data_IF_436937604489
#
_entry.id   IF_436937604489
#
_cell.length_a   1.000
_cell.length_b   1.000
_cell.length_c   1.000
_cell.angle_alpha   90.00
_cell.angle_beta   90.00
_cell.angle_gamma   90.00
#
_symmetry.space_group_name_H-M   'P 1'
#
loop_
_entity.id
_entity.type
_entity.pdbx_description
1 polymer ?
#
# COMPACT_ATOMS: atom_id res chain seq x y z
N UNK A 1 74.08 28.27 4.97
CA UNK A 1 73.38 29.39 4.07
C UNK A 1 72.52 28.45 3.89
N UNK A 2 71.40 29.64 4.17
CA UNK A 2 71.21 30.96 5.28
C UNK A 2 69.85 30.85 5.59
N UNK A 3 69.71 31.34 6.92
CA UNK A 3 68.68 32.12 7.47
C UNK A 3 67.11 32.24 7.55
N UNK A 4 66.97 32.06 8.51
CA UNK A 4 65.34 32.51 9.36
C UNK A 4 65.00 33.87 8.77
N UNK A 5 63.95 33.93 8.98
CA UNK A 5 62.77 34.87 9.03
C UNK A 5 61.90 34.68 9.37
N UNK A 6 60.63 35.41 10.38
CA UNK A 6 59.43 35.24 10.68
C UNK A 6 58.19 36.74 10.68
N UNK A 7 57.07 36.23 10.86
CA UNK A 7 56.18 36.87 11.05
C UNK A 7 55.15 37.27 10.53
N UNK A 8 53.79 36.63 10.71
CA UNK A 8 52.18 37.46 10.15
C UNK A 8 52.30 38.52 9.65
N UNK A 9 51.28 38.47 8.02
CA UNK A 9 50.44 39.05 7.81
C UNK A 9 49.29 38.80 7.29
N UNK A 10 47.88 38.81 8.13
CA UNK A 10 46.41 38.96 7.18
C UNK A 10 45.96 38.29 6.02
N UNK A 11 45.01 37.58 6.25
CA UNK A 11 44.05 36.79 5.23
C UNK A 11 43.08 38.13 4.93
N UNK A 12 43.09 38.50 3.46
CA UNK A 12 41.49 38.78 2.83
C UNK A 12 40.76 38.09 2.24
N UNK A 13 39.28 38.35 2.72
CA UNK A 13 38.33 37.52 2.96
C UNK A 13 37.85 37.23 1.29
N UNK A 14 37.76 35.68 1.03
CA UNK A 14 37.54 35.30 -0.55
C UNK A 14 36.04 35.47 -0.48
N UNK A 15 35.38 36.66 -0.22
CA UNK A 15 33.82 36.56 0.21
C UNK A 15 33.32 37.75 -0.65
N UNK A 16 34.21 38.65 -1.87
CA UNK A 16 33.79 39.47 -2.11
C UNK A 16 33.73 39.73 -4.18
N UNK A 17 34.04 38.68 -4.36
CA UNK A 17 34.69 38.40 -5.70
C UNK A 17 33.65 37.87 -6.48
N UNK A 18 32.56 37.30 -6.04
CA UNK A 18 31.28 37.02 -6.92
C UNK A 18 30.41 36.96 -7.07
N UNK A 19 30.01 38.53 -6.53
CA UNK A 19 28.82 38.93 -6.54
C UNK A 19 28.67 40.15 -7.64
N UNK A 20 29.45 40.42 -8.75
CA UNK A 20 29.64 40.80 -10.28
C UNK A 20 29.67 40.17 -10.96
N UNK A 21 29.07 39.27 -11.67
CA UNK A 21 29.20 39.03 -13.08
C UNK A 21 27.32 39.24 -13.99
N UNK A 22 26.75 39.82 -14.16
CA UNK A 22 25.78 39.49 -15.30
C UNK A 22 26.03 39.06 -16.96
N UNK A 23 25.32 37.85 -16.64
CA UNK A 23 24.50 36.84 -17.60
C UNK A 23 24.99 35.84 -18.50
N UNK A 24 24.28 35.29 -18.85
CA UNK A 24 24.34 33.83 -19.73
C UNK A 24 25.02 32.47 -19.45
N UNK A 25 24.30 31.82 -18.85
CA UNK A 25 24.90 30.28 -19.10
C UNK A 25 23.10 29.35 -18.68
N UNK A 26 22.45 29.98 -19.22
CA UNK A 26 20.59 28.94 -19.11
C UNK A 26 21.24 27.67 -20.06
N UNK A 27 21.58 26.52 -19.41
CA UNK A 27 22.41 25.42 -20.15
C UNK A 27 20.61 24.59 -20.08
N UNK A 28 20.08 24.44 -20.75
CA UNK A 28 19.11 23.21 -20.96
C UNK A 28 19.38 22.51 -20.07
N UNK A 29 18.93 22.31 -18.64
CA UNK A 29 18.76 20.82 -17.76
C UNK A 29 17.28 20.34 -18.20
N UNK A 30 16.77 19.31 -19.09
CA UNK A 30 15.86 18.68 -18.83
C UNK A 30 15.59 18.00 -17.81
N UNK A 31 14.99 17.94 -16.81
CA UNK A 31 14.75 17.59 -15.46
C UNK A 31 14.12 18.12 -14.33
N UNK A 32 14.57 19.11 -14.17
CA UNK A 32 14.12 19.82 -12.73
C UNK A 32 12.55 19.41 -12.60
N UNK A 33 12.27 18.39 -11.81
CA UNK A 33 11.32 17.98 -11.06
C UNK A 33 11.52 18.92 -9.81
N UNK A 34 9.87 20.02 -9.52
CA UNK A 34 9.47 20.47 -8.46
C UNK A 34 9.63 19.73 -8.03
N UNK A 35 9.99 20.19 -6.08
CA UNK A 35 9.86 19.29 -5.33
C UNK A 35 8.61 18.96 -5.13
N UNK A 36 8.11 17.60 -4.74
CA UNK A 36 6.61 16.99 -4.42
C UNK A 36 5.86 17.81 -3.53
N UNK A 37 5.28 18.05 -3.93
CA UNK A 37 4.06 19.20 -2.42
C UNK A 37 3.50 18.03 -1.29
N UNK A 38 3.88 18.82 -1.01
CA UNK A 38 3.57 18.30 0.73
C UNK A 38 1.83 17.18 0.35
N UNK A 39 1.58 16.25 0.71
CA UNK A 39 0.44 15.09 0.59
C UNK A 39 -0.09 16.21 1.81
N UNK A 40 -1.80 16.14 1.57
CA UNK A 40 -2.35 16.58 2.15
C UNK A 40 -2.96 15.22 3.74
N UNK A 41 -2.87 15.64 4.75
CA UNK A 41 -3.55 14.81 6.00
C UNK A 41 -3.74 13.30 5.27
N UNK A 42 -3.84 12.35 5.87
CA UNK A 42 -4.36 11.06 5.71
C UNK A 42 -5.74 10.85 5.58
N UNK A 43 -6.26 11.44 6.19
CA UNK A 43 -7.76 11.17 5.66
C UNK A 43 -8.58 12.00 4.44
N UNK A 44 -7.64 13.26 4.16
CA UNK A 44 -7.79 13.63 2.89
C UNK A 44 -7.20 13.48 1.67
N UNK A 45 -6.54 12.07 1.71
CA UNK A 45 -5.75 12.04 0.49
C UNK A 45 -6.26 11.13 0.17
N UNK A 46 -6.18 11.35 -1.47
CA UNK A 46 -6.80 11.07 -2.50
C UNK A 46 -5.85 10.17 -3.49
N UNK A 47 -6.42 8.62 -3.98
CA UNK A 47 -5.41 8.05 -4.74
C UNK A 47 -5.46 8.19 -5.94
N UNK A 48 -4.37 7.65 -6.56
CA UNK A 48 -3.93 7.90 -8.31
C UNK A 48 -4.67 6.85 -8.69
N UNK A 49 -5.13 5.85 -8.68
CA UNK A 49 -5.63 4.52 -8.35
C UNK A 49 -7.52 4.64 -9.20
N UNK A 50 -7.49 4.51 -10.32
CA UNK A 50 -8.76 5.52 -10.58
C UNK A 50 -9.95 3.55 -11.16
N UNK A 51 -9.25 2.42 -11.05
CA UNK A 51 -9.90 1.42 -11.03
C UNK A 51 -9.09 0.45 -9.99
N UNK A 52 -9.47 -0.87 -9.06
CA UNK A 52 -9.29 -1.18 -8.14
C UNK A 52 -9.91 -2.63 -8.24
N UNK A 53 -8.60 -3.75 -8.29
CA UNK A 53 -9.25 -5.59 -8.34
C UNK A 53 -8.83 -5.43 -6.66
N UNK A 54 -9.92 -6.12 -5.64
CA UNK A 54 -9.68 -6.57 -4.96
C UNK A 54 -10.25 -7.90 -4.32
N UNK A 55 -8.86 -8.79 -4.34
CA UNK A 55 -8.87 -10.14 -4.13
C UNK A 55 -8.89 -10.56 -2.75
N UNK A 56 -9.96 -10.91 -2.06
CA UNK A 56 -9.80 -11.38 -0.87
C UNK A 56 -10.43 -12.89 -0.39
N UNK A 57 -10.51 -13.16 0.99
CA UNK A 57 -10.60 -14.21 1.12
C UNK A 57 -12.04 -14.54 1.80
N UNK A 58 -12.28 -15.37 3.45
CA UNK A 58 -13.75 -15.02 3.78
C UNK A 58 -13.65 -13.61 4.46
N UNK A 59 -13.03 -13.50 4.69
CA UNK A 59 -12.78 -11.76 5.47
C UNK A 59 -13.36 -10.69 4.92
N UNK A 60 -13.58 -11.21 3.71
CA UNK A 60 -13.65 -9.95 2.33
C UNK A 60 -14.94 -10.50 1.43
N UNK A 61 -15.61 -11.53 2.16
CA UNK A 61 -17.14 -12.04 1.95
C UNK A 61 -18.29 -10.80 2.18
N UNK A 62 -18.66 -10.34 1.26
CA UNK A 62 -20.26 -9.46 1.49
C UNK A 62 -19.73 -8.02 1.76
N UNK A 63 -18.55 -7.72 2.23
CA UNK A 63 -17.98 -6.51 2.23
C UNK A 63 -18.41 -5.35 1.68
N UNK A 64 -18.53 -5.72 0.50
CA UNK A 64 -19.94 -4.71 -0.28
C UNK A 64 -21.22 -4.68 -0.46
N UNK A 65 -21.70 -6.02 0.61
CA UNK A 65 -23.47 -6.30 0.33
C UNK A 65 -24.20 -5.53 1.34
N UNK A 66 -25.20 -4.88 0.77
CA UNK A 66 -26.16 -4.35 1.53
C UNK A 66 -26.50 -4.62 3.00
N UNK A 67 -26.80 -6.41 3.47
CA UNK A 67 -27.33 -6.84 4.14
C UNK A 67 -25.77 -6.63 5.10
N UNK A 68 -24.57 -6.19 4.70
CA UNK A 68 -23.58 -6.18 5.99
C UNK A 68 -23.18 -4.96 6.46
N UNK A 69 -23.84 -3.71 6.15
CA UNK A 69 -23.83 -2.42 6.31
C UNK A 69 -25.09 -1.64 6.53
N UNK A 70 -25.61 -1.17 7.70
CA UNK A 70 -26.72 -0.27 7.88
C UNK A 70 -26.35 0.96 7.36
N UNK A 71 -25.01 1.64 7.33
CA UNK A 71 -25.05 3.11 6.26
C UNK A 71 -24.31 2.43 4.86
N UNK A 72 -24.37 2.39 3.77
CA UNK A 72 -24.32 2.51 2.32
C UNK A 72 -22.83 3.10 2.58
N UNK A 73 -22.48 4.04 3.07
CA UNK A 73 -21.49 4.82 3.00
C UNK A 73 -19.80 3.61 3.39
N UNK A 74 -20.61 2.59 4.27
CA UNK A 74 -19.60 2.07 4.95
C UNK A 74 -18.90 0.91 4.25
N UNK A 75 -19.48 0.83 3.09
CA UNK A 75 -18.82 -0.49 1.89
C UNK A 75 -18.13 -0.32 1.03
N UNK A 76 -17.56 -0.96 0.78
CA UNK A 76 -16.38 -1.35 0.06
C UNK A 76 -15.57 -0.58 -1.00
N UNK A 77 -17.26 -0.50 -2.35
CA UNK A 77 -16.98 0.43 -3.35
C UNK A 77 -16.71 2.35 -2.81
N UNK A 78 -17.69 2.00 -1.76
CA UNK A 78 -18.47 3.68 -1.44
C UNK A 78 -16.99 4.20 -0.85
N UNK A 79 -16.28 3.48 0.03
CA UNK A 79 -15.08 3.66 1.06
C UNK A 79 -13.51 3.74 -0.01
N UNK A 80 -13.62 3.23 -0.98
CA UNK A 80 -12.92 3.34 -2.39
C UNK A 80 -13.32 4.47 -2.88
N UNK A 81 -14.58 4.95 -3.65
CA UNK A 81 -15.22 5.74 -3.96
C UNK A 81 -14.55 7.41 -3.14
N UNK A 82 -14.31 7.76 -2.12
CA UNK A 82 -14.11 8.57 -0.96
C UNK A 82 -12.90 8.97 -1.13
N UNK A 83 -11.78 7.78 -2.14
CA UNK A 83 -10.52 7.90 -2.26
C UNK A 83 -9.93 8.36 -3.67
N UNK A 84 -11.16 8.35 -4.36
CA UNK A 84 -11.00 8.82 -5.70
C UNK A 84 -11.21 7.05 -6.81
N UNK A 85 -11.36 6.57 -6.41
CA UNK A 85 -11.35 5.15 -7.08
C UNK A 85 -12.86 5.31 -7.87
N UNK A 86 -12.58 5.39 -8.94
CA UNK A 86 -13.85 5.23 -10.12
C UNK A 86 -14.67 3.88 -10.57
N UNK A 87 -14.00 2.87 -10.23
CA UNK A 87 -14.27 1.64 -10.23
C UNK A 87 -13.57 0.67 -9.84
N UNK A 88 -14.79 -0.16 -8.91
CA UNK A 88 -14.22 -1.36 -7.91
C UNK A 88 -14.41 -2.85 -8.67
N UNK A 89 -13.45 -3.44 -8.30
CA UNK A 89 -13.91 -4.93 -8.72
C UNK A 89 -13.68 -5.86 -7.25
N UNK A 90 -14.68 -6.40 -6.75
CA UNK A 90 -14.16 -7.02 -5.53
C UNK A 90 -14.72 -8.93 -6.00
N UNK A 91 -13.34 -9.67 -5.72
CA UNK A 91 -13.69 -10.96 -6.02
C UNK A 91 -13.35 -11.50 -4.72
N UNK A 92 -13.85 -12.02 -3.85
CA UNK A 92 -13.50 -12.88 -2.86
C UNK A 92 -13.94 -13.83 -2.66
N UNK A 93 -13.58 -15.00 -1.41
CA UNK A 93 -14.56 -16.41 -1.35
C UNK A 93 -14.01 -16.82 0.03
N UNK A 94 -14.76 -17.76 0.21
CA UNK A 94 -15.01 -17.98 1.70
C UNK A 94 -13.62 -19.65 1.84
N UNK A 95 -13.20 -19.29 2.58
CA UNK A 95 -11.85 -19.75 3.22
C UNK A 95 -10.44 -19.95 1.94
N UNK A 96 -10.60 -18.89 1.11
CA UNK A 96 -9.82 -18.89 0.54
C UNK A 96 -8.39 -18.49 0.60
N UNK A 97 -7.49 -19.14 0.16
CA UNK A 97 -5.75 -18.95 0.43
C UNK A 97 -5.29 -19.09 -0.95
N UNK A 98 -3.97 -18.13 -1.04
CA UNK A 98 -3.09 -18.05 -2.37
C UNK A 98 -3.05 -19.37 -3.25
N UNK A 99 -3.08 -20.87 -1.73
CA UNK A 99 -2.59 -21.77 -2.97
C UNK A 99 -3.59 -22.56 -3.29
N UNK A 100 -3.98 -23.45 -1.85
CA UNK A 100 -5.04 -24.24 -1.83
C UNK A 100 -6.08 -23.94 -1.90
N UNK A 101 -6.71 -25.14 -2.85
CA UNK A 101 -8.27 -24.75 -3.37
C UNK A 101 -9.18 -26.09 -2.41
N UNK A 102 -9.99 -25.00 -1.69
CA UNK A 102 -11.35 -25.56 -0.99
C UNK A 102 -12.12 -26.05 -2.03
N UNK A 103 -12.58 -27.08 -1.70
CA UNK A 103 -14.28 -27.86 -2.49
C UNK A 103 -13.55 -27.29 -4.18
N UNK A 104 -12.35 -27.72 -4.61
CA UNK A 104 -12.36 -27.23 -6.07
C UNK A 104 -12.62 -25.95 -6.30
N UNK A 105 -12.86 -24.67 -5.62
CA UNK A 105 -12.81 -23.46 -5.93
C UNK A 105 -11.50 -22.37 -6.25
N UNK A 106 -11.64 -21.37 -6.84
CA UNK A 106 -10.42 -21.07 -7.14
C UNK A 106 -9.61 -20.67 -6.25
N UNK A 107 -8.32 -20.23 -5.82
CA UNK A 107 -7.29 -19.80 -4.75
C UNK A 107 -7.23 -18.34 -5.66
N UNK A 108 -6.49 -17.75 -4.68
CA UNK A 108 -5.85 -16.29 -4.97
C UNK A 108 -5.37 -16.12 -6.22
N UNK A 109 -4.62 -16.97 -6.61
CA UNK A 109 -3.80 -17.11 -8.17
C UNK A 109 -4.56 -17.38 -9.35
N UNK A 110 -5.58 -18.03 -8.91
CA UNK A 110 -6.71 -18.36 -10.07
C UNK A 110 -7.81 -17.25 -10.19
N UNK A 111 -7.99 -16.57 -9.20
CA UNK A 111 -8.88 -15.22 -9.05
C UNK A 111 -8.18 -14.23 -9.80
N UNK A 112 -6.71 -14.01 -9.55
CA UNK A 112 -6.25 -13.19 -10.30
C UNK A 112 -5.94 -12.98 -11.63
N UNK A 113 -5.57 -14.43 -11.91
CA UNK A 113 -5.36 -15.12 -13.40
C UNK A 113 -7.47 -14.53 -14.06
N UNK A 114 -7.99 -14.89 -13.76
CA UNK A 114 -9.56 -15.15 -13.94
C UNK A 114 -9.64 -13.33 -14.53
N UNK A 115 -9.34 -12.49 -13.46
CA UNK A 115 -9.47 -11.33 -13.43
C UNK A 115 -8.75 -10.34 -14.88
N UNK A 116 -7.54 -10.77 -14.58
CA UNK A 116 -6.35 -10.32 -15.55
C UNK A 116 -7.20 -10.66 -16.91
N UNK A 117 -7.13 -11.78 -16.57
CA UNK A 117 -8.57 -12.58 -18.43
C UNK A 117 -9.48 -11.56 -18.88
N UNK A 118 -10.67 -11.24 -17.87
CA UNK A 118 -11.70 -10.59 -17.93
C UNK A 118 -11.10 -9.09 -18.22
N UNK A 119 -9.61 -8.98 -18.41
CA UNK A 119 -9.65 -7.26 -18.65
C UNK A 119 -9.48 -6.52 -17.98
N UNK A 120 -9.71 -6.86 -16.17
CA UNK A 120 -9.19 -5.82 -15.28
C UNK A 120 -8.04 -5.42 -14.74
N UNK A 121 -7.77 -4.61 -14.55
CA UNK A 121 -6.45 -3.20 -14.98
C UNK A 121 -6.70 -2.66 -13.87
N UNK A 122 -5.50 -1.57 -13.19
CA UNK A 122 -5.77 -0.80 -12.36
C UNK A 122 -5.02 -1.34 -11.11
N UNK A 123 -5.56 -0.62 -9.96
CA UNK A 123 -4.34 -0.76 -9.04
C UNK A 123 -5.16 -2.69 -8.22
N UNK A 124 -4.39 -3.03 -7.31
CA UNK A 124 -4.60 -4.45 -6.66
C UNK A 124 -4.75 -4.14 -5.20
N UNK A 125 -5.58 -4.55 -4.40
CA UNK A 125 -5.56 -4.59 -3.46
C UNK A 125 -5.61 -6.18 -2.91
N UNK A 126 -4.49 -7.07 -2.46
CA UNK A 126 -4.46 -8.15 -1.83
C UNK A 126 -4.88 -8.53 -0.44
N UNK A 127 -6.36 -8.55 0.06
CA UNK A 127 -6.78 -8.82 1.20
C UNK A 127 -6.64 -10.58 1.83
N UNK A 128 -5.43 -11.14 1.13
CA UNK A 128 -5.14 -12.36 1.87
C UNK A 128 -4.18 -12.68 2.82
N UNK A 129 -4.29 -13.63 3.54
CA UNK A 129 -3.14 -14.46 4.34
C UNK A 129 -3.56 -14.80 5.50
N UNK A 130 -4.78 -15.07 5.59
CA UNK A 130 -5.25 -15.25 6.95
C UNK A 130 -5.34 -16.25 6.70
N UNK A 131 -5.85 -17.27 6.23
CA UNK A 131 -5.89 -18.96 5.97
C UNK A 131 -4.03 -19.14 5.47
N UNK A 132 -3.41 -18.67 4.67
CA UNK A 132 -2.20 -19.05 4.40
C UNK A 132 -1.75 -19.42 5.63
N UNK A 133 -1.61 -18.25 6.74
CA UNK A 133 -0.38 -18.27 8.20
C UNK A 133 -1.46 -19.91 8.37
N UNK A 134 -2.50 -19.70 8.61
CA UNK A 134 -3.26 -20.93 9.56
C UNK A 134 -2.46 -22.12 8.66
N UNK A 135 -2.80 -22.27 7.63
CA UNK A 135 -2.22 -23.83 6.38
C UNK A 135 -0.95 -23.46 7.09
N UNK A 136 0.26 -22.91 7.06
CA UNK A 136 1.70 -23.02 7.48
C UNK A 136 1.62 -23.46 8.64
N UNK A 137 1.06 -22.63 9.54
CA UNK A 137 1.06 -23.09 11.36
C UNK A 137 0.99 -24.63 11.44
N UNK A 138 -0.12 -25.59 10.30
CA UNK A 138 -0.23 -26.45 10.37
C UNK A 138 0.13 -27.65 9.73
N UNK A 139 0.99 -26.79 9.27
CA UNK A 139 2.45 -27.70 8.08
C UNK A 139 2.18 -27.75 6.67
N UNK A 140 1.65 -27.26 5.82
CA UNK A 140 1.98 -26.69 4.99
C UNK A 140 3.24 -26.83 4.41
N UNK A 141 3.90 -27.31 3.11
CA UNK A 141 5.01 -27.19 2.70
C UNK A 141 5.54 -25.99 1.77
N UNK A 142 4.22 -24.91 1.53
CA UNK A 142 4.66 -24.04 1.03
C UNK A 142 4.67 -22.35 1.76
N UNK A 143 5.58 -22.21 1.72
CA UNK A 143 5.59 -21.17 2.89
C UNK A 143 5.43 -19.74 2.74
N UNK A 144 5.27 -18.76 3.21
CA UNK A 144 4.68 -17.76 2.91
C UNK A 144 5.31 -16.89 1.77
N UNK A 145 6.42 -16.48 1.77
CA UNK A 145 7.48 -16.07 0.90
C UNK A 145 7.27 -16.65 -0.68
N UNK A 146 7.11 -18.03 -0.81
CA UNK A 146 6.45 -18.44 -1.78
C UNK A 146 5.39 -18.07 -2.11
N UNK A 147 4.01 -17.86 -1.12
CA UNK A 147 2.59 -17.59 -1.57
C UNK A 147 2.60 -16.42 -1.98
N UNK A 148 3.78 -15.32 -1.53
CA UNK A 148 3.36 -14.05 -2.02
C UNK A 148 4.23 -13.82 -3.27
N UNK A 149 5.31 -14.63 -3.71
CA UNK A 149 5.98 -14.44 -5.10
C UNK A 149 5.20 -15.04 -6.03
N UNK A 150 4.19 -15.82 -5.85
CA UNK A 150 3.35 -15.90 -7.21
C UNK A 150 2.09 -15.42 -6.92
N UNK A 151 1.73 -14.30 -5.80
CA UNK A 151 0.61 -13.42 -6.38
C UNK A 151 1.65 -12.48 -7.30
N UNK A 152 2.51 -12.06 -6.38
CA UNK A 152 3.42 -10.89 -7.29
C UNK A 152 3.74 -11.48 -8.63
N UNK A 153 4.25 -12.79 -9.13
CA UNK A 153 4.73 -13.15 -10.27
C UNK A 153 3.33 -12.90 -11.54
N UNK A 154 2.07 -12.63 -10.93
CA UNK A 154 0.39 -12.63 -12.19
C UNK A 154 0.94 -11.09 -11.82
N UNK A 155 1.15 -10.23 -10.94
CA UNK A 155 0.70 -8.65 -11.26
C UNK A 155 2.40 -7.84 -11.45
N UNK A 156 2.90 -8.19 -12.59
CA UNK A 156 4.21 -7.54 -12.86
C UNK A 156 4.26 -6.17 -13.21
N UNK A 157 4.58 -5.01 -12.44
CA UNK A 157 4.87 -3.97 -12.14
C UNK A 157 3.23 -2.96 -12.34
N UNK A 158 2.24 -3.80 -11.65
CA UNK A 158 1.19 -3.80 -11.45
C UNK A 158 1.11 -2.62 -9.83
N UNK A 159 0.44 -1.71 -9.79
CA UNK A 159 0.56 -1.37 -8.62
C UNK A 159 -0.05 -2.34 -7.35
N UNK A 160 0.53 -2.89 -6.53
CA UNK A 160 -0.61 -4.02 -5.48
C UNK A 160 -0.30 -2.99 -3.71
N UNK A 161 -1.13 -2.71 -3.13
CA UNK A 161 -0.88 -2.81 -1.59
C UNK A 161 -1.93 -4.68 -1.29
N UNK A 162 -1.01 -4.89 0.00
CA UNK A 162 -1.00 -6.00 0.81
C UNK A 162 -1.30 -5.57 1.81
N UNK A 163 -2.79 -5.39 2.67
CA UNK A 163 -2.72 -5.11 4.15
C UNK A 163 -2.37 -6.31 4.75
N UNK A 164 -1.74 -5.79 6.32
CA UNK A 164 -1.18 -7.36 7.13
C UNK A 164 -2.57 -7.67 7.73
N UNK A 165 -2.54 -9.34 7.69
CA UNK A 165 -3.73 -10.22 8.63
C UNK A 165 -3.24 -10.17 10.39
N UNK A 166 -4.73 -10.04 10.59
CA UNK A 166 -4.58 -10.43 11.95
C UNK A 166 -6.23 -11.13 12.54
N UNK A 167 -5.49 -11.87 13.44
CA UNK A 167 -6.59 -12.50 14.38
C UNK A 167 -6.73 -11.75 15.77
N UNK A 168 -7.46 -12.43 16.74
CA UNK A 168 -7.77 -11.96 18.04
C UNK A 168 -8.54 -12.88 18.92
N UNK A 169 -7.54 -13.50 19.61
CA UNK A 169 -8.35 -15.05 20.60
C UNK A 169 -9.09 -16.17 19.82
N UNK A 170 -8.70 -16.27 18.17
CA UNK A 170 -8.61 -17.02 17.31
C UNK A 170 -8.66 -19.02 17.79
N UNK A 171 -9.85 -19.64 17.88
CA UNK A 171 -9.60 -20.97 18.94
C UNK A 171 -9.60 -21.61 17.99
N UNK A 172 -9.74 -21.68 16.19
CA UNK A 172 -9.49 -22.77 15.70
C UNK A 172 -8.02 -23.04 15.25
N UNK A 173 -7.14 -24.31 15.55
CA UNK A 173 -6.12 -24.60 15.17
C UNK A 173 -5.16 -24.00 13.76
N UNK A 174 -4.10 -23.43 14.18
CA UNK A 174 -3.34 -22.26 13.16
C UNK A 174 -3.85 -20.54 12.74
N UNK A 175 -5.30 -20.71 13.28
CA UNK A 175 -5.42 -19.04 13.31
C UNK A 175 -4.15 -18.00 14.50
N UNK A 176 -3.50 -18.39 15.12
CA UNK A 176 -2.89 -17.86 16.17
C UNK A 176 -2.22 -16.71 15.63
N UNK A 177 -1.99 -15.77 16.13
CA UNK A 177 -1.45 -14.12 16.22
C UNK A 177 -0.31 -14.40 16.04
N UNK A 178 0.65 -15.55 16.10
CA UNK A 178 1.71 -15.75 16.67
C UNK A 178 1.78 -15.89 14.49
N UNK A 179 1.19 -17.21 13.58
CA UNK A 179 1.07 -17.57 12.43
C UNK A 179 1.02 -16.37 11.93
N UNK A 180 0.21 -14.94 12.09
CA UNK A 180 -0.61 -14.17 11.70
C UNK A 180 0.89 -12.92 11.36
N UNK A 181 1.22 -12.74 12.20
CA UNK A 181 3.01 -12.38 12.42
C UNK A 181 3.87 -12.73 11.64
N UNK A 182 4.30 -13.94 11.82
CA UNK A 182 5.08 -14.37 10.48
C UNK A 182 4.50 -14.36 8.99
N UNK A 183 3.59 -14.27 9.08
CA UNK A 183 3.36 -13.75 7.67
C UNK A 183 3.72 -12.53 6.79
N UNK A 184 2.89 -11.51 8.14
CA UNK A 184 3.02 -10.05 7.96
C UNK A 184 4.57 -9.90 7.76
N UNK A 185 5.32 -10.51 8.61
CA UNK A 185 7.24 -10.45 8.52
C UNK A 185 7.51 -10.76 6.88
N UNK A 186 6.93 -11.60 6.40
CA UNK A 186 7.14 -12.06 4.99
C UNK A 186 6.76 -10.88 4.30
N UNK A 187 5.35 -10.25 4.05
CA UNK A 187 5.37 -9.29 3.64
C UNK A 187 6.21 -7.94 3.71
N UNK A 188 6.38 -7.76 4.86
CA UNK A 188 7.31 -6.37 5.43
C UNK A 188 8.79 -6.48 3.89
N UNK A 189 9.44 -7.89 4.03
CA UNK A 189 10.49 -8.53 3.29
C UNK A 189 9.95 -8.54 1.52
N UNK A 190 9.07 -9.05 1.87
CA UNK A 190 8.26 -9.15 -0.20
C UNK A 190 8.49 -7.34 -0.43
N UNK A 191 8.09 -6.79 0.50
CA UNK A 191 7.89 -5.22 -0.08
C UNK A 191 9.34 -4.73 -0.49
N UNK A 192 10.41 -5.03 -0.23
CA UNK A 192 11.29 -4.67 0.01
C UNK A 192 12.26 -5.39 -1.60
N UNK A 193 11.36 -6.58 -2.05
CA UNK A 193 11.53 -7.56 -3.18
C UNK A 193 11.20 -6.85 -4.57
N UNK A 194 10.00 -6.45 -3.88
CA UNK A 194 8.85 -6.21 -4.93
C UNK A 194 8.29 -4.51 -5.39
N UNK A 195 9.30 -4.10 -5.85
CA UNK A 195 8.72 -2.48 -5.93
C UNK A 195 7.68 -1.71 -6.23
N UNK A 196 6.64 -3.00 -6.88
CA UNK A 196 5.42 -2.19 -7.00
C UNK A 196 4.43 -3.12 -5.90
N UNK A 197 4.53 -3.48 -5.00
CA UNK A 197 3.93 -4.09 -3.78
C UNK A 197 4.28 -2.69 -2.13
N UNK A 198 3.73 -2.62 -1.62
CA UNK A 198 2.98 -1.86 -0.36
C UNK A 198 2.54 -2.36 0.50
N UNK A 199 2.92 -2.68 1.80
CA UNK A 199 2.17 -3.38 2.87
C UNK A 199 1.92 -1.73 3.59
N UNK A 200 0.52 -2.15 3.78
CA UNK A 200 -0.46 -1.43 4.98
C UNK A 200 -0.65 -2.26 5.91
N UNK A 201 0.23 -1.82 7.34
CA UNK A 201 -0.25 -2.18 8.77
C UNK A 201 -1.20 -2.60 9.49
N UNK A 202 -2.56 -2.86 8.33
CA UNK A 202 -3.59 -3.06 9.39
C UNK A 202 -4.14 -3.53 10.77
N UNK A 203 -3.03 -4.74 11.06
CA UNK A 203 -2.53 -5.65 11.97
C UNK A 203 -2.42 -4.45 12.81
N UNK A 204 -1.82 -3.42 13.31
CA UNK A 204 -1.20 -2.63 13.84
C UNK A 204 -2.71 -1.61 14.29
N UNK A 205 -3.75 -1.52 13.80
CA UNK A 205 -5.21 -0.70 13.79
C UNK A 205 -6.11 -1.63 14.23
N UNK A 206 -6.07 -3.13 13.73
CA UNK A 206 -7.03 -4.24 13.88
C UNK A 206 -7.76 -4.36 15.54
N UNK A 207 -8.83 -3.91 16.02
CA UNK A 207 -9.25 -4.15 17.64
C UNK A 207 -9.76 -5.26 17.72
N UNK A 208 -9.53 -5.43 18.88
CA UNK A 208 -9.85 -7.06 19.73
C UNK A 208 -11.81 -6.76 19.27
N UNK A 209 -12.50 -5.77 19.81
CA UNK A 209 -14.22 -5.91 19.53
C UNK A 209 -14.57 -5.28 17.99
N UNK A 210 -13.67 -5.56 17.37
CA UNK A 210 -13.73 -6.06 15.70
C UNK A 210 -14.14 -7.34 15.35
N UNK A 211 -13.55 -8.45 16.14
CA UNK A 211 -13.80 -10.10 16.19
C UNK A 211 -15.02 -10.23 16.36
N UNK A 212 -15.67 -11.30 15.42
CA UNK A 212 -17.00 -12.26 16.09
C UNK A 212 -16.41 -13.71 16.53
N UNK A 213 -15.94 -14.27 16.43
CA UNK A 213 -14.77 -15.54 16.09
C UNK A 213 -13.65 -15.76 16.16
N UNK A 214 -12.59 -14.83 16.37
CA UNK A 214 -11.62 -13.84 16.31
C UNK A 214 -10.95 -14.37 14.65
N UNK A 215 -11.43 -14.48 13.98
CA UNK A 215 -10.94 -14.17 12.76
C UNK A 215 -11.94 -13.60 11.75
N UNK A 216 -13.12 -13.83 11.84
CA UNK A 216 -14.11 -12.84 11.18
C UNK A 216 -14.41 -11.63 11.76
N UNK A 217 -14.77 -10.44 10.95
CA UNK A 217 -15.57 -8.97 11.82
C UNK A 217 -17.12 -8.82 11.87
N UNK A 218 -17.39 -8.26 12.94
CA UNK A 218 -18.45 -7.85 13.28
C UNK A 218 -18.48 -6.10 12.09
N UNK A 219 -20.41 -5.70 11.94
CA UNK A 219 -19.85 -4.97 10.95
C UNK A 219 -19.36 -3.59 10.90
N UNK A 220 -19.18 -3.31 12.65
CA UNK A 220 -17.88 -1.98 12.64
C UNK A 220 -16.67 -2.45 12.14
N UNK A 221 -16.19 -3.69 12.62
CA UNK A 221 -15.12 -4.33 12.27
C UNK A 221 -14.74 -4.04 10.23
N UNK A 222 -16.14 -4.72 10.19
CA UNK A 222 -15.83 -4.70 8.67
C UNK A 222 -15.87 -3.35 7.99
N UNK A 223 -16.65 -2.34 8.57
CA UNK A 223 -16.88 -0.77 8.21
C UNK A 223 -15.24 -0.12 8.55
N UNK A 224 -14.71 -0.30 9.42
CA UNK A 224 -13.55 0.50 10.06
C UNK A 224 -12.42 -0.34 8.36
N UNK A 225 -12.40 -1.59 8.33
CA UNK A 225 -11.36 -2.31 7.33
C UNK A 225 -11.23 -1.94 5.98
N UNK A 226 -12.83 -1.13 5.63
CA UNK A 226 -12.59 -0.76 4.56
C UNK A 226 -12.47 0.61 3.90
N UNK A 227 -12.89 1.36 5.48
CA UNK A 227 -12.02 2.89 5.53
C UNK A 227 -11.02 2.71 5.34
N UNK A 228 -9.93 2.05 6.43
CA UNK A 228 -8.83 1.65 6.82
C UNK A 228 -7.81 1.32 5.16
N UNK A 229 -8.26 0.40 4.43
CA UNK A 229 -7.76 -0.07 3.13
C UNK A 229 -7.84 1.13 2.16
N UNK A 230 -9.30 1.61 1.98
CA UNK A 230 -9.12 2.75 1.24
C UNK A 230 -8.42 3.85 1.24
N UNK A 231 -8.11 4.09 2.79
CA UNK A 231 -6.99 5.23 3.48
C UNK A 231 -5.73 4.81 3.08
N UNK A 232 -5.10 3.19 3.52
CA UNK A 232 -4.05 2.86 3.05
C UNK A 232 -3.59 2.79 1.32
N UNK A 233 -4.70 2.86 0.55
CA UNK A 233 -4.48 3.28 -1.28
C UNK A 233 -4.12 4.31 -1.52
N UNK A 234 -4.97 5.43 -0.43
CA UNK A 234 -4.19 6.84 -0.88
C UNK A 234 -3.15 6.83 -0.46
N UNK A 235 -2.81 6.57 0.80
CA UNK A 235 -1.29 6.93 1.41
C UNK A 235 -0.24 6.45 0.60
N UNK A 236 -0.66 5.03 0.17
CA UNK A 236 0.37 4.18 -1.01
C UNK A 236 0.48 4.53 -2.26
N UNK A 237 -0.32 5.32 -2.64
CA UNK A 237 -0.28 5.83 -4.35
C UNK A 237 -1.23 7.14 -4.56
N UNK A 238 -0.59 7.81 -3.57
CA UNK A 238 -1.12 9.18 -3.82
C UNK A 238 -1.15 9.66 -5.04
N UNK A 239 -2.43 10.65 -5.24
CA UNK A 239 -2.42 11.31 -6.30
C UNK A 239 -2.11 12.66 -6.07
N UNK A 240 -0.79 12.78 -6.87
CA UNK A 240 -0.10 14.31 -6.56
C UNK A 240 -1.01 15.55 -7.57
N UNK A 241 -1.50 16.25 -6.84
CA UNK A 241 -1.87 17.49 -7.50
C UNK A 241 -0.36 18.31 -8.43
N UNK A 242 -0.58 18.76 -9.70
CA UNK A 242 0.30 19.77 -10.63
C UNK A 242 0.25 21.06 -9.27
N UNK A 243 1.43 21.21 -8.66
CA UNK A 243 1.68 22.26 -7.67
C UNK A 243 0.95 23.67 -8.32
N UNK A 244 0.61 24.74 -7.42
CA UNK A 244 0.75 25.92 -7.99
C UNK A 244 1.46 26.55 -8.94
N UNK A 245 1.52 26.97 -9.94
CA UNK A 245 1.73 27.07 -10.92
C UNK A 245 2.56 28.53 -10.31
N UNK A 246 4.07 28.63 -10.68
CA UNK A 246 4.95 29.59 -9.67
C UNK A 246 4.23 31.23 -10.44
N UNK A 247 4.63 32.32 -8.95
CA UNK A 247 3.35 33.17 -8.90
C UNK A 247 4.66 33.86 -10.15
N UNK A 248 4.85 34.52 -11.21
CA UNK A 248 5.38 34.80 -11.89
C UNK A 248 5.35 36.43 -11.09
N UNK A 249 7.05 36.75 -10.63
CA UNK A 249 7.61 38.37 -10.11
C UNK A 249 6.86 39.27 -11.07
N UNK A 250 5.90 39.92 -10.70
CA UNK A 250 5.55 41.17 -11.75
C UNK A 250 6.62 41.90 -10.78
N UNK A 251 7.81 42.06 -12.21
CA UNK A 251 9.09 43.84 -11.63
C UNK A 251 8.15 44.91 -11.82
N UNK A 252 7.71 45.57 -11.32
CA UNK A 252 7.62 47.15 -11.32
C UNK A 252 8.09 47.70 -12.50
#
# INVERSE_FOLDING_TARGET
MGVAGQVLHDLPQVSELLSQLPGIFTLLIPGLQAPDAPLPPTGDRRTSCTRVVHIGDSTSVGIDDASKFANPADRLSAQYSRVGVASTTLNADGARSIVEKVQGRPNAVDAIKSELARGKDGCWVIAMGVNDAANIGVGSSVNADQRIDRVMAELPGRNVLWPTVATHDATVKGYSAANMTSFNDALKRAAARYPNLRVYDFAAEAQPAWFTDGIHYNADGLAQRNRLFATGLATAFPQRGTGPAPRSARTP
#
